data_IF_568438407583
#
_entry.id   IF_568438407583
#
_cell.length_a   1.000
_cell.length_b   1.000
_cell.length_c   1.000
_cell.angle_alpha   90.00
_cell.angle_beta   90.00
_cell.angle_gamma   90.00
#
_symmetry.space_group_name_H-M   'P 1'
#
loop_
_entity.id
_entity.type
_entity.pdbx_description
1 polymer ?
#
# COMPACT_ATOMS: atom_id res chain seq x y z
N UNK A 1 -1.22 11.86 -21.42
CA UNK A 1 -1.32 10.51 -20.66
C UNK A 1 -2.75 10.36 -20.35
N UNK A 2 -2.79 8.76 -20.22
CA UNK A 2 -3.96 8.13 -19.62
C UNK A 2 -3.90 8.03 -18.41
N UNK A 3 -5.13 8.30 -17.96
CA UNK A 3 -5.29 8.51 -16.50
C UNK A 3 -4.94 7.27 -15.68
N UNK A 4 -5.01 6.14 -16.32
CA UNK A 4 -3.96 4.72 -15.55
C UNK A 4 -2.89 5.08 -15.41
N UNK A 5 -1.65 5.87 -16.42
CA UNK A 5 -1.03 6.14 -16.30
C UNK A 5 -0.38 7.16 -15.03
N UNK A 6 -1.08 8.11 -15.24
CA UNK A 6 -0.55 9.04 -14.31
C UNK A 6 -0.96 8.28 -12.69
N UNK A 7 -1.96 7.64 -12.14
CA UNK A 7 -1.79 7.18 -11.29
C UNK A 7 -0.50 5.93 -10.90
N UNK A 8 -0.58 5.22 -11.82
CA UNK A 8 1.08 4.27 -11.96
C UNK A 8 1.97 4.99 -11.46
N UNK A 9 2.26 6.25 -12.28
CA UNK A 9 3.42 6.96 -11.89
C UNK A 9 3.69 7.76 -10.64
N UNK A 10 2.71 7.73 -10.33
CA UNK A 10 2.34 8.10 -9.01
C UNK A 10 2.80 7.13 -7.70
N UNK A 11 2.45 5.90 -8.08
CA UNK A 11 2.54 4.82 -7.38
C UNK A 11 1.10 3.77 -7.27
N UNK A 12 0.22 4.18 -7.63
CA UNK A 12 -0.97 3.36 -7.57
C UNK A 12 -1.33 2.43 -8.37
N UNK A 13 -1.80 1.48 -8.04
CA UNK A 13 -1.71 0.37 -9.25
C UNK A 13 -3.39 0.10 -8.73
N UNK A 14 -4.16 0.68 -9.71
CA UNK A 14 -5.56 0.01 -9.17
C UNK A 14 -6.21 -0.82 -10.53
N UNK A 15 -7.39 -1.16 -10.38
CA UNK A 15 -8.22 -2.58 -11.02
C UNK A 15 -8.85 -1.36 -12.28
N UNK A 16 -8.70 -2.02 -13.36
CA UNK A 16 -9.74 -1.00 -14.15
C UNK A 16 -11.25 -0.66 -14.38
N UNK A 17 -11.80 -1.69 -13.56
CA UNK A 17 -13.46 -2.04 -12.65
C UNK A 17 -13.32 -1.03 -11.90
N UNK A 18 -12.62 -0.46 -11.04
CA UNK A 18 -12.89 0.27 -9.99
C UNK A 18 -12.63 2.01 -10.86
N UNK A 19 -11.72 1.97 -11.35
CA UNK A 19 -11.55 3.28 -12.56
C UNK A 19 -13.16 3.20 -13.20
N UNK A 20 -13.95 2.95 -13.63
CA UNK A 20 -14.70 3.19 -14.86
C UNK A 20 -16.00 3.31 -13.77
N UNK A 21 -15.92 3.00 -12.72
CA UNK A 21 -17.35 3.54 -11.93
C UNK A 21 -17.02 4.71 -11.41
N UNK A 22 -15.88 5.06 -11.24
CA UNK A 22 -14.73 6.97 -10.90
C UNK A 22 -14.42 7.29 -11.99
N UNK A 23 -15.29 8.06 -13.03
CA UNK A 23 -15.04 9.04 -13.93
C UNK A 23 -14.79 10.57 -13.06
N UNK A 24 -13.92 10.99 -12.00
CA UNK A 24 -13.91 11.87 -11.18
C UNK A 24 -12.14 12.12 -11.98
N UNK A 25 -11.64 13.91 -11.06
CA UNK A 25 -10.31 14.49 -11.03
C UNK A 25 -9.71 13.15 -10.48
N UNK A 26 -8.37 12.97 -10.21
CA UNK A 26 -7.31 11.85 -9.95
C UNK A 26 -7.21 12.65 -8.78
N UNK A 27 -7.44 14.03 -8.13
CA UNK A 27 -7.61 13.95 -7.05
C UNK A 27 -8.94 13.96 -5.67
N UNK A 28 -9.72 13.76 -6.34
CA UNK A 28 -10.63 13.30 -5.73
C UNK A 28 -10.64 11.24 -5.38
N UNK A 29 -10.56 10.92 -6.75
CA UNK A 29 -10.46 9.24 -6.58
C UNK A 29 -9.04 8.93 -5.77
N UNK A 30 -7.99 9.37 -5.31
CA UNK A 30 -6.94 9.49 -4.41
C UNK A 30 -7.48 9.46 -3.10
N UNK A 31 -8.57 10.74 -3.25
CA UNK A 31 -8.86 10.62 -1.80
C UNK A 31 -10.03 9.36 -1.43
N UNK A 32 -10.81 8.85 -2.25
CA UNK A 32 -11.75 7.61 -2.15
C UNK A 32 -10.31 6.54 -1.76
N UNK A 33 -9.64 6.45 -2.88
CA UNK A 33 -8.36 5.26 -2.53
C UNK A 33 -7.83 5.56 -1.39
N UNK A 34 -7.56 6.12 -0.64
CA UNK A 34 -7.13 6.18 1.00
C UNK A 34 -7.68 6.04 1.96
N UNK A 35 -9.36 6.22 1.71
CA UNK A 35 -10.29 5.51 2.66
C UNK A 35 -10.51 3.87 1.75
N UNK A 36 -10.40 3.48 0.92
CA UNK A 36 -10.78 2.15 0.56
C UNK A 36 -9.76 1.05 0.27
N UNK A 37 -10.20 -0.89 0.58
CA UNK A 37 -9.79 -0.97 0.75
C UNK A 37 -8.84 -1.87 -0.60
N UNK A 38 -7.57 -1.75 -0.70
CA UNK A 38 -6.70 -1.91 -1.67
C UNK A 38 -6.90 -3.51 -2.07
N UNK A 39 -7.56 -4.53 -0.99
CA UNK A 39 -8.05 -5.90 -1.60
C UNK A 39 -9.24 -5.45 -3.07
N UNK A 40 -9.76 -4.62 -2.49
CA UNK A 40 -10.98 -4.47 -3.07
C UNK A 40 -10.87 -3.90 -4.93
N UNK A 41 -10.15 -2.35 -4.94
CA UNK A 41 -9.75 -1.68 -5.73
C UNK A 41 -8.26 -2.18 -6.09
N UNK A 42 -7.24 -2.43 -5.25
CA UNK A 42 -6.11 -2.40 -5.77
C UNK A 42 -5.71 -3.23 -6.95
N UNK A 43 -4.57 -3.24 -7.68
CA UNK A 43 -4.17 -4.47 -8.47
C UNK A 43 -2.88 -4.38 -8.36
N UNK A 44 -2.21 -6.05 -8.84
CA UNK A 44 -1.19 -6.53 -8.55
C UNK A 44 0.30 -5.53 -9.17
N UNK A 45 0.93 -4.85 -8.43
CA UNK A 45 1.79 -3.90 -8.22
C UNK A 45 2.92 -4.45 -7.81
N UNK A 46 3.23 -5.43 -6.78
CA UNK A 46 4.26 -5.75 -6.05
C UNK A 46 5.07 -6.64 -6.69
N UNK A 47 6.73 -7.19 -6.55
CA UNK A 47 7.22 -7.82 -7.36
C UNK A 47 6.82 -9.34 -6.43
N UNK A 48 7.06 -10.30 -7.06
CA UNK A 48 7.27 -11.93 -6.24
C UNK A 48 8.30 -12.00 -5.06
N UNK A 49 8.08 -12.13 -4.13
CA UNK A 49 8.78 -12.35 -3.17
C UNK A 49 10.24 -13.03 -3.58
N UNK A 50 11.41 -12.51 -3.24
CA UNK A 50 13.08 -12.97 -3.94
C UNK A 50 13.12 -12.53 -5.15
N UNK A 51 12.46 -11.98 -6.00
CA UNK A 51 12.74 -11.68 -7.36
C UNK A 51 13.43 -10.25 -7.46
N UNK A 52 13.18 -9.35 -6.14
CA UNK A 52 13.78 -8.07 -6.51
C UNK A 52 14.17 -7.87 -4.72
N UNK A 53 16.09 -7.23 -5.13
CA UNK A 53 16.53 -7.00 -3.98
C UNK A 53 16.55 -5.51 -3.78
N UNK A 54 16.21 -4.67 -4.66
CA UNK A 54 15.55 -3.36 -4.58
C UNK A 54 14.95 -2.61 -5.70
N UNK A 55 14.16 -1.63 -5.21
CA UNK A 55 13.33 -0.56 -5.96
C UNK A 55 13.35 0.34 -6.05
N UNK A 56 13.50 1.07 -6.70
CA UNK A 56 13.90 2.81 -6.93
C UNK A 56 12.25 3.33 -7.31
N UNK A 57 10.88 1.97 -8.22
CA UNK A 57 9.69 3.13 -8.36
C UNK A 57 8.93 3.02 -7.12
N UNK A 58 7.98 4.25 -6.98
CA UNK A 58 6.95 4.59 -6.11
C UNK A 58 5.80 3.16 -5.83
N UNK A 59 6.00 2.46 -4.96
CA UNK A 59 4.67 1.84 -4.35
C UNK A 59 3.61 2.34 -3.08
N UNK A 60 2.49 2.46 -3.89
CA UNK A 60 1.44 2.37 -2.59
C UNK A 60 0.70 1.63 -2.33
N UNK A 61 0.80 0.87 -0.74
CA UNK A 61 0.52 -0.32 -0.68
C UNK A 61 -0.48 -0.31 0.94
N UNK A 62 -1.33 -0.84 1.31
CA UNK A 62 -2.00 -0.91 2.96
C UNK A 62 -1.34 -1.31 3.37
N UNK A 63 -1.28 -0.98 4.81
CA UNK A 63 -0.89 -1.75 6.21
C UNK A 63 -1.89 -2.10 6.53
N UNK A 64 -1.75 -3.99 7.00
CA UNK A 64 -2.74 -4.42 7.22
C UNK A 64 -2.51 -5.22 8.94
N UNK A 65 -0.89 -5.21 9.42
CA UNK A 65 -0.74 -5.41 10.17
C UNK A 65 0.20 -4.61 10.94
N UNK A 66 0.74 -4.28 12.13
CA UNK A 66 1.95 -4.12 12.54
C UNK A 66 2.46 -5.28 13.43
N UNK A 67 3.35 -5.23 14.03
CA UNK A 67 3.75 -5.32 15.29
C UNK A 67 5.41 -5.05 15.48
N UNK A 68 5.56 -4.56 16.98
CA UNK A 68 6.59 -4.52 17.89
C UNK A 68 7.18 -5.86 18.00
N UNK A 69 8.89 -6.00 16.98
CA UNK A 69 9.23 -7.05 17.62
C UNK A 69 10.40 -6.49 18.36
N UNK A 70 10.73 -5.53 18.93
CA UNK A 70 11.59 -5.32 19.68
C UNK A 70 11.04 -5.53 21.52
N UNK A 71 10.05 -5.88 21.93
CA UNK A 71 9.19 -5.80 22.64
C UNK A 71 8.38 -7.62 22.80
N UNK A 72 8.48 -8.10 24.06
CA UNK A 72 7.53 -9.15 23.65
C UNK A 72 6.10 -9.36 23.76
N UNK A 73 5.21 -10.01 23.22
CA UNK A 73 3.94 -9.95 22.70
C UNK A 73 3.42 -9.37 23.53
N UNK A 74 3.26 -10.15 24.77
CA UNK A 74 2.53 -9.75 26.31
C UNK A 74 3.11 -7.99 27.11
N UNK A 75 4.03 -7.04 26.35
CA UNK A 75 4.42 -5.99 26.95
C UNK A 75 5.33 -5.09 26.07
N UNK A 76 3.97 -4.74 24.47
CA UNK A 76 4.28 -4.15 23.27
C UNK A 76 5.22 -2.53 23.55
N UNK A 77 4.61 -1.95 24.72
CA UNK A 77 4.66 -0.82 25.49
C UNK A 77 6.11 -0.80 25.87
N UNK A 78 7.21 -1.73 27.00
CA UNK A 78 7.12 -1.85 27.68
C UNK A 78 9.05 -1.26 27.59
N UNK A 79 9.45 -0.97 26.69
CA UNK A 79 11.20 -0.92 26.38
C UNK A 79 11.75 0.42 25.97
N UNK A 80 12.30 0.68 26.92
CA UNK A 80 13.31 2.13 26.69
C UNK A 80 13.95 2.02 25.24
N UNK A 81 14.19 1.44 24.27
CA UNK A 81 14.62 1.08 23.50
C UNK A 81 13.72 1.46 22.22
N UNK A 82 14.26 2.06 20.65
CA UNK A 82 13.32 2.35 19.74
C UNK A 82 12.63 1.16 19.28
N UNK A 83 11.56 1.45 18.77
CA UNK A 83 10.91 0.19 18.65
C UNK A 83 10.84 -0.01 17.23
N UNK A 84 11.64 -1.12 16.68
CA UNK A 84 11.24 -1.74 15.25
C UNK A 84 9.68 -2.64 15.14
N UNK A 85 9.35 -2.23 14.17
CA UNK A 85 8.03 -2.92 13.79
C UNK A 85 8.26 -3.57 12.03
N UNK A 86 7.86 -5.18 12.56
CA UNK A 86 7.25 -5.76 11.15
C UNK A 86 5.76 -5.26 10.93
N UNK A 87 5.63 -4.62 9.53
CA UNK A 87 4.95 -4.40 9.16
C UNK A 87 4.29 -5.70 7.61
N UNK A 88 3.21 -5.83 7.86
CA UNK A 88 2.31 -6.58 7.03
C UNK A 88 2.09 -5.76 6.22
N UNK A 89 2.08 -5.90 4.57
CA UNK A 89 1.41 -4.69 3.58
C UNK A 89 0.99 -5.41 2.75
N UNK A 90 -0.26 -4.97 1.62
CA UNK A 90 -0.78 -5.72 0.39
C UNK A 90 -1.17 -4.38 -0.32
N UNK A 91 -0.89 -4.90 -1.80
CA UNK A 91 -1.27 -3.82 -2.87
C UNK A 91 -2.30 -4.74 -3.60
N UNK A 92 -2.87 -5.13 -2.72
CA UNK A 92 -4.72 -5.54 -3.03
C UNK A 92 -4.66 -7.12 -3.36
#
# INVERSE_FOLDING_TARGET
MNFKDQLYTLGWSIKMDFLEGNKQRIDDVKKQLLDSDLRQSGDKALPELGKLDQTTKPYIVQLHKTRNVTAPKDNESGSHRPHLYRLLITDG
#
